data_IF_600749159335
#
_entry.id   IF_600749159335
#
_cell.length_a   1.000
_cell.length_b   1.000
_cell.length_c   1.000
_cell.angle_alpha   90.00
_cell.angle_beta   90.00
_cell.angle_gamma   90.00
#
_symmetry.space_group_name_H-M   'P 1'
#
loop_
_entity.id
_entity.type
_entity.pdbx_description
1 polymer ?
#
# COMPACT_ATOMS: atom_id res chain seq x y z
N UNK A 1 43.05 32.23 -39.51
CA UNK A 1 43.29 30.69 -38.84
C UNK A 1 42.38 30.93 -37.97
N UNK A 2 40.60 30.18 -38.01
CA UNK A 2 39.93 30.11 -37.47
C UNK A 2 39.67 28.96 -36.64
N UNK A 3 39.80 28.83 -34.96
CA UNK A 3 39.56 27.81 -34.44
C UNK A 3 38.32 27.48 -34.14
N UNK A 4 38.00 26.01 -34.58
CA UNK A 4 36.44 25.84 -34.87
C UNK A 4 36.18 25.31 -32.79
N UNK A 5 35.74 25.67 -32.18
CA UNK A 5 35.32 25.68 -30.91
C UNK A 5 34.36 23.45 -31.13
N UNK A 6 34.55 22.10 -30.55
CA UNK A 6 34.34 21.53 -30.77
C UNK A 6 33.28 21.37 -29.25
N UNK A 7 32.03 21.46 -29.94
CA UNK A 7 31.09 21.36 -28.72
C UNK A 7 30.88 19.92 -28.31
N UNK A 8 31.12 19.96 -26.83
CA UNK A 8 30.84 18.22 -25.99
C UNK A 8 29.86 18.40 -26.28
N UNK A 9 28.88 17.50 -26.41
CA UNK A 9 27.57 16.82 -26.05
C UNK A 9 27.55 15.84 -24.42
N UNK A 10 27.03 17.01 -23.59
CA UNK A 10 26.42 16.48 -22.65
C UNK A 10 25.96 14.81 -22.91
N UNK A 11 26.94 13.93 -22.48
CA UNK A 11 25.68 12.74 -22.52
C UNK A 11 25.05 12.92 -21.14
N UNK A 12 23.62 13.55 -21.06
CA UNK A 12 22.54 13.13 -20.19
C UNK A 12 22.44 12.03 -19.68
N UNK A 13 23.24 11.35 -18.78
CA UNK A 13 23.55 9.95 -17.74
C UNK A 13 21.60 9.57 -17.49
N UNK A 14 20.79 8.85 -18.89
CA UNK A 14 19.32 8.13 -18.33
C UNK A 14 19.74 7.25 -17.30
N UNK A 15 19.74 7.81 -16.16
CA UNK A 15 19.87 7.10 -14.77
C UNK A 15 18.60 6.05 -15.16
N UNK A 16 18.76 4.99 -15.61
CA UNK A 16 17.72 3.77 -15.57
C UNK A 16 16.84 3.93 -14.46
N UNK A 17 15.40 4.37 -14.26
CA UNK A 17 14.56 4.80 -13.31
C UNK A 17 14.36 3.38 -12.88
N UNK A 18 14.69 2.80 -11.18
CA UNK A 18 14.55 1.47 -10.51
C UNK A 18 12.71 1.36 -10.82
N UNK A 19 12.26 0.38 -11.04
CA UNK A 19 10.46 -0.12 -10.14
C UNK A 19 10.90 -0.47 -9.48
N UNK A 20 10.00 0.12 -8.41
CA UNK A 20 9.12 -0.28 -6.97
C UNK A 20 8.29 -0.88 -7.44
N UNK A 21 8.08 -2.23 -6.67
CA UNK A 21 6.66 -2.63 -5.87
C UNK A 21 6.22 -2.26 -4.69
N UNK A 22 5.34 -0.98 -4.16
CA UNK A 22 4.21 -1.02 -3.24
C UNK A 22 3.87 -1.85 -2.90
N UNK A 23 4.28 -2.78 -1.94
CA UNK A 23 2.90 -4.24 -1.75
C UNK A 23 2.61 -3.66 -0.21
N UNK A 24 1.19 -3.24 0.26
CA UNK A 24 0.67 -2.27 1.17
C UNK A 24 -1.28 -3.24 1.76
N UNK A 25 -1.50 -2.88 2.66
CA UNK A 25 -2.59 -3.18 3.27
C UNK A 25 -2.68 -1.60 4.23
N UNK A 26 -4.20 -1.53 4.11
CA UNK A 26 -4.44 -0.46 4.96
C UNK A 26 -5.96 -0.71 6.19
N UNK A 27 -5.42 -0.66 7.38
CA UNK A 27 -6.67 -0.62 8.47
C UNK A 27 -7.36 0.70 8.61
N UNK A 28 -8.70 0.70 8.80
CA UNK A 28 -9.35 1.89 8.85
C UNK A 28 -11.13 1.46 9.96
N UNK A 29 -11.54 3.16 10.45
CA UNK A 29 -12.19 2.73 11.21
C UNK A 29 -13.35 2.31 10.78
N UNK A 30 -13.77 1.67 11.92
CA UNK A 30 -15.00 0.22 11.30
C UNK A 30 -16.05 0.08 12.62
N UNK A 31 -17.19 -0.65 12.22
CA UNK A 31 -18.44 -0.64 13.27
C UNK A 31 -18.82 -1.87 12.79
N UNK A 32 -19.70 -2.20 13.64
CA UNK A 32 -20.41 -3.02 13.74
C UNK A 32 -21.66 -3.34 13.00
N UNK A 33 -21.68 -3.50 11.97
CA UNK A 33 -22.55 -3.11 10.85
C UNK A 33 -22.23 -1.86 10.28
N UNK A 34 -22.60 -1.21 9.25
CA UNK A 34 -22.24 -0.31 8.57
C UNK A 34 -23.40 0.87 9.45
N UNK A 35 -23.07 1.90 9.92
CA UNK A 35 -23.96 2.83 10.35
C UNK A 35 -24.06 3.93 9.21
N UNK A 36 -25.87 3.95 8.92
CA UNK A 36 -25.80 4.88 8.30
C UNK A 36 -25.08 6.34 8.37
N UNK A 37 -24.53 6.85 7.29
CA UNK A 37 -23.71 8.66 7.30
C UNK A 37 -21.91 8.50 7.83
N UNK A 38 -21.53 7.34 8.17
CA UNK A 38 -20.25 6.92 8.75
C UNK A 38 -19.23 7.27 7.72
N UNK A 39 -18.44 7.72 7.34
CA UNK A 39 -17.36 7.74 6.55
C UNK A 39 -16.24 6.73 7.22
N UNK A 40 -15.37 5.55 6.60
CA UNK A 40 -14.46 5.19 7.11
C UNK A 40 -13.11 6.03 6.72
N UNK A 41 -12.07 6.25 7.76
CA UNK A 41 -10.75 7.00 7.65
C UNK A 41 -9.81 5.89 8.23
N UNK A 42 -8.62 6.20 7.25
CA UNK A 42 -7.52 5.22 7.47
C UNK A 42 -6.65 5.49 8.86
N UNK A 43 -6.47 4.59 9.36
CA UNK A 43 -5.94 4.53 10.77
C UNK A 43 -4.70 3.54 10.77
N UNK A 44 -4.27 2.68 10.27
CA UNK A 44 -2.54 2.00 10.02
C UNK A 44 -2.25 1.88 8.17
N UNK A 45 -1.70 2.43 7.75
CA UNK A 45 -0.72 2.22 6.92
C UNK A 45 0.47 1.18 6.99
N UNK A 46 0.70 -0.15 6.60
CA UNK A 46 1.48 -1.18 6.47
C UNK A 46 1.92 -1.58 4.84
N UNK A 47 3.65 -1.55 4.35
CA UNK A 47 3.97 -1.39 3.50
C UNK A 47 5.15 -2.03 3.43
N UNK A 48 5.36 -2.59 2.01
CA UNK A 48 6.90 -3.41 1.96
C UNK A 48 7.35 -2.63 0.76
N UNK A 49 8.66 -2.20 0.38
CA UNK A 49 9.21 -1.87 -1.02
C UNK A 49 9.75 -2.57 -1.37
N UNK A 50 9.44 -3.52 -2.67
CA UNK A 50 10.52 -4.68 -3.34
C UNK A 50 10.50 -3.88 -4.61
N UNK A 51 12.32 -4.20 -4.90
CA UNK A 51 12.72 -4.19 -6.38
C UNK A 51 12.48 -4.87 -7.35
N UNK A 52 12.59 -4.81 -8.73
CA UNK A 52 12.18 -5.03 -9.97
C UNK A 52 12.15 -7.23 -9.76
N UNK A 53 13.34 -7.69 -8.62
CA UNK A 53 13.08 -8.86 -8.06
C UNK A 53 12.85 -9.81 -7.13
N UNK A 54 11.54 -8.97 -6.61
CA UNK A 54 11.05 -8.92 -5.22
C UNK A 54 11.42 -9.31 -4.00
N UNK A 55 12.53 -8.81 -3.97
CA UNK A 55 13.59 -8.25 -3.00
C UNK A 55 12.94 -7.37 -1.82
N UNK A 56 12.94 -7.14 -0.89
CA UNK A 56 12.64 -6.19 0.08
C UNK A 56 13.35 -5.40 0.08
N UNK A 57 13.56 -4.42 0.46
CA UNK A 57 14.25 -2.92 0.23
C UNK A 57 13.77 -2.07 1.56
N UNK A 58 13.10 -1.63 1.93
CA UNK A 58 12.15 -1.06 2.96
C UNK A 58 10.93 -1.52 3.75
N UNK A 59 10.53 -1.16 5.04
CA UNK A 59 9.38 -1.74 5.35
C UNK A 59 8.76 0.19 5.64
N UNK A 60 7.33 -0.22 6.08
CA UNK A 60 6.72 1.40 6.68
C UNK A 60 5.74 0.83 7.97
N UNK A 61 5.73 1.36 8.61
CA UNK A 61 4.29 0.98 9.25
C UNK A 61 4.15 2.20 10.48
N UNK A 62 2.86 2.93 10.18
CA UNK A 62 2.58 3.86 11.03
C UNK A 62 1.14 3.81 11.18
N UNK A 63 0.83 4.12 12.26
CA UNK A 63 -0.51 4.76 12.77
C UNK A 63 -0.57 5.88 12.27
N UNK A 64 -2.57 6.40 11.76
CA UNK A 64 -2.91 7.62 10.87
C UNK A 64 -4.27 7.77 12.37
N UNK A 65 -4.43 9.41 12.84
CA UNK A 65 -5.14 9.76 13.21
C UNK A 65 -6.38 10.15 12.96
N UNK A 66 -7.14 9.61 12.97
CA UNK A 66 -8.69 9.94 12.14
C UNK A 66 -9.50 11.22 12.93
N UNK A 67 -9.50 11.93 11.70
CA UNK A 67 -10.13 12.70 12.34
C UNK A 67 -11.86 13.37 12.36
N UNK A 68 -12.76 12.62 11.70
CA UNK A 68 -14.39 12.33 11.26
C UNK A 68 -14.75 11.33 12.67
N UNK A 69 -13.80 10.48 12.88
CA UNK A 69 -13.81 9.36 13.97
C UNK A 69 -13.07 8.90 15.01
N UNK A 70 -12.70 10.25 15.56
CA UNK A 70 -11.47 10.02 16.67
C UNK A 70 -11.62 8.54 17.36
N UNK A 71 -12.51 8.41 17.97
CA UNK A 71 -12.92 7.26 18.78
C UNK A 71 -13.30 6.13 17.53
N UNK A 72 -12.00 5.35 18.66
CA UNK A 72 -12.12 4.32 17.49
C UNK A 72 -13.20 3.22 18.23
N UNK A 73 -14.78 2.57 17.83
CA UNK A 73 -15.55 1.87 18.06
C UNK A 73 -15.16 0.63 18.73
N UNK A 74 -15.51 -0.39 20.23
CA UNK A 74 -14.86 -1.75 20.50
C UNK A 74 -14.63 -2.70 19.00
N UNK A 75 -15.29 -2.76 18.05
CA UNK A 75 -15.58 -3.90 16.98
C UNK A 75 -14.31 -3.53 16.14
N UNK A 76 -14.07 -2.19 15.81
CA UNK A 76 -12.29 -1.77 15.36
C UNK A 76 -11.08 -2.16 15.85
N UNK A 77 -11.78 -2.19 17.74
CA UNK A 77 -10.54 -2.23 18.11
C UNK A 77 -10.35 -3.78 18.68
N UNK A 78 -11.17 -4.49 18.27
CA UNK A 78 -11.07 -5.84 18.57
C UNK A 78 -10.82 -6.58 17.55
N UNK A 79 -11.37 -5.98 16.51
CA UNK A 79 -10.98 -6.61 14.92
C UNK A 79 -9.69 -6.52 14.40
N UNK A 80 -8.90 -5.37 14.84
CA UNK A 80 -8.27 -4.37 13.96
C UNK A 80 -6.48 -4.80 15.07
N UNK A 81 -6.87 -5.22 16.41
CA UNK A 81 -6.24 -4.86 17.70
C UNK A 81 -5.09 -3.62 17.98
N UNK A 82 -5.88 -2.98 17.02
CA UNK A 82 -5.30 -1.37 17.32
C UNK A 82 -6.09 -0.53 18.60
N UNK A 83 -5.27 -0.33 19.31
CA UNK A 83 -6.02 0.66 20.73
C UNK A 83 -6.02 1.99 20.49
N UNK A 84 -6.99 2.43 21.27
CA UNK A 84 -6.83 3.99 21.09
C UNK A 84 -6.13 4.69 20.96
N UNK A 85 -5.29 4.56 21.77
CA UNK A 85 -3.94 5.13 22.71
C UNK A 85 -2.84 5.18 20.86
N UNK A 86 -2.85 4.58 20.25
CA UNK A 86 -2.08 4.22 19.47
C UNK A 86 -2.65 5.33 18.19
N UNK A 87 -3.10 5.25 17.73
CA UNK A 87 -4.30 6.53 17.03
C UNK A 87 -4.32 7.78 18.13
N UNK A 88 -4.39 8.01 18.66
CA UNK A 88 -4.29 9.15 19.95
C UNK A 88 -2.67 10.10 19.47
N UNK A 89 -1.52 9.11 19.49
CA UNK A 89 -0.49 9.80 19.45
C UNK A 89 -0.10 10.10 18.04
N UNK A 90 -1.01 9.52 17.15
CA UNK A 90 -0.67 9.06 15.86
C UNK A 90 -0.56 10.37 15.56
N UNK A 91 0.29 10.48 14.19
CA UNK A 91 0.08 12.32 13.17
C UNK A 91 -1.40 11.67 12.42
N UNK A 92 -1.67 13.11 11.55
CA UNK A 92 -3.09 12.49 10.92
C UNK A 92 -2.52 12.58 9.55
N UNK A 93 -3.51 12.36 8.86
CA UNK A 93 -3.38 11.53 7.29
C UNK A 93 -2.17 12.58 6.56
N UNK A 94 -2.78 13.85 6.56
CA UNK A 94 -1.47 14.42 5.75
C UNK A 94 0.36 14.65 5.70
N UNK A 95 0.55 14.48 7.28
CA UNK A 95 2.17 14.29 7.58
C UNK A 95 2.11 12.70 7.21
N UNK A 96 1.11 11.93 7.60
CA UNK A 96 2.05 10.14 7.34
C UNK A 96 2.16 9.67 5.91
N UNK A 97 0.99 10.37 5.37
CA UNK A 97 1.07 9.88 3.66
C UNK A 97 1.93 11.07 2.77
N UNK A 98 2.67 11.84 3.49
CA UNK A 98 3.74 12.53 3.03
C UNK A 98 5.46 11.84 3.22
N UNK A 99 5.28 11.34 4.63
CA UNK A 99 6.50 10.68 4.67
C UNK A 99 6.49 8.56 3.75
N UNK A 100 5.12 8.75 3.85
CA UNK A 100 4.76 7.57 3.13
C UNK A 100 5.12 7.34 1.29
N UNK A 101 4.40 8.43 1.03
CA UNK A 101 5.61 9.10 -0.62
C UNK A 101 6.87 9.10 -0.32
N UNK A 102 7.68 9.82 0.69
CA UNK A 102 8.88 9.79 0.65
C UNK A 102 9.70 8.75 0.70
N UNK A 103 9.19 7.66 1.61
CA UNK A 103 10.04 6.39 1.57
C UNK A 103 9.33 5.53 0.11
N UNK A 104 7.86 5.73 -0.25
CA UNK A 104 7.92 4.87 -0.67
C UNK A 104 8.64 5.02 -2.42
N UNK A 105 9.23 6.24 -2.29
CA UNK A 105 10.43 7.07 -3.76
C UNK A 105 9.17 7.62 -4.68
N UNK A 106 7.72 7.99 -4.46
CA UNK A 106 7.28 8.43 -5.31
C UNK A 106 7.10 9.40 -6.38
N UNK A 107 7.81 10.22 -5.86
CA UNK A 107 8.28 10.87 -7.30
C UNK A 107 9.37 11.05 -7.38
N UNK A 108 10.64 10.01 -7.17
CA UNK A 108 11.81 10.29 -7.40
C UNK A 108 12.36 8.96 -8.73
N UNK A 109 11.35 7.47 -8.54
CA UNK A 109 11.33 6.47 -9.24
C UNK A 109 9.96 6.01 -9.84
N UNK A 110 10.35 5.28 -10.84
CA UNK A 110 8.85 4.35 -11.85
C UNK A 110 8.67 3.27 -10.25
N UNK A 111 7.41 3.60 -10.06
CA UNK A 111 6.56 2.47 -8.67
C UNK A 111 5.45 2.28 -9.40
N UNK A 112 4.80 1.06 -8.17
CA UNK A 112 3.60 0.18 -8.64
C UNK A 112 3.05 0.18 -7.73
N UNK A 113 2.11 0.44 -6.94
CA UNK A 113 1.26 0.30 -5.85
C UNK A 113 0.41 -0.93 -5.64
N UNK A 114 0.54 -1.81 -5.07
CA UNK A 114 -0.03 -3.23 -5.09
C UNK A 114 -0.65 -3.72 -3.99
N UNK A 115 -2.19 -3.75 -3.99
CA UNK A 115 -2.98 -4.42 -2.63
C UNK A 115 -4.01 -6.00 -2.75
N UNK A 116 -4.46 -5.90 -2.11
CA UNK A 116 -5.56 -7.66 -2.46
C UNK A 116 -6.50 -6.80 -2.11
N UNK A 117 -6.97 -5.91 -3.29
CA UNK A 117 -8.20 -6.03 -3.88
C UNK A 117 -8.16 -4.20 -4.39
N UNK A 118 -9.55 -3.86 -3.78
CA UNK A 118 -9.82 -2.46 -4.09
C UNK A 118 -10.07 -1.37 -2.98
N UNK A 119 -9.93 -1.93 -1.77
CA UNK A 119 -10.31 -1.34 -0.58
C UNK A 119 -9.70 0.14 -0.92
N UNK A 120 -7.98 -0.35 -0.60
CA UNK A 120 -6.80 0.25 0.06
C UNK A 120 -7.18 1.06 -1.09
N UNK A 121 -6.99 1.02 -2.06
CA UNK A 121 -6.66 2.01 -3.09
C UNK A 121 -7.82 3.11 -3.20
N UNK A 122 -8.96 2.98 -3.04
CA UNK A 122 -10.54 3.40 -2.50
C UNK A 122 -10.46 4.31 -1.26
N UNK A 123 -9.56 3.84 -0.17
CA UNK A 123 -9.42 4.86 0.99
C UNK A 123 -8.64 5.35 0.90
N UNK A 124 -7.05 5.20 -0.39
CA UNK A 124 -6.10 6.16 -0.09
C UNK A 124 -6.83 7.32 -0.91
N UNK A 125 -7.65 7.15 -2.33
CA UNK A 125 -8.29 8.29 -2.63
C UNK A 125 -9.25 9.35 -2.28
N UNK A 126 -10.09 8.80 -1.40
CA UNK A 126 -10.90 9.23 -0.27
C UNK A 126 -10.70 10.02 0.70
N UNK A 127 -9.13 9.62 1.35
CA UNK A 127 -8.55 10.29 2.62
C UNK A 127 -7.98 11.47 2.02
N UNK A 128 -7.30 11.43 0.96
CA UNK A 128 -7.10 12.14 -0.16
C UNK A 128 -7.70 13.33 -0.24
N UNK A 129 -8.48 13.16 -0.83
CA UNK A 129 -10.43 14.61 -1.21
C UNK A 129 -10.40 14.88 0.32
N UNK A 130 -10.50 13.89 1.71
CA UNK A 130 -10.95 13.97 2.90
C UNK A 130 -10.07 15.24 3.37
N UNK A 131 -8.54 15.67 2.56
CA UNK A 131 -7.99 16.48 3.55
C UNK A 131 -7.51 17.46 1.98
N UNK A 132 -8.05 17.45 0.97
CA UNK A 132 -7.81 18.43 0.10
C UNK A 132 -6.48 18.48 -0.34
N UNK A 133 -5.96 16.97 -0.58
CA UNK A 133 -4.35 16.74 -1.21
C UNK A 133 -4.81 15.80 -2.66
N UNK A 134 -3.40 16.12 -3.31
CA UNK A 134 -3.61 15.20 -4.28
C UNK A 134 -3.57 13.44 -4.58
N UNK A 135 -4.33 12.70 -5.49
CA UNK A 135 -4.68 11.59 -5.39
C UNK A 135 -4.06 10.98 -6.80
N UNK A 136 -3.44 11.81 -8.01
CA UNK A 136 -2.50 10.89 -8.50
C UNK A 136 -1.88 10.38 -8.63
N UNK A 137 -1.41 10.10 -7.73
CA UNK A 137 0.02 8.99 -7.31
C UNK A 137 -0.51 8.18 -6.58
N UNK A 138 -1.82 7.59 -6.51
CA UNK A 138 -2.59 6.66 -6.25
C UNK A 138 -2.32 5.58 -7.64
N UNK A 139 -1.98 6.03 -8.49
CA UNK A 139 -2.22 5.65 -9.94
C UNK A 139 -0.48 5.16 -10.26
N UNK A 140 0.39 4.78 -10.86
CA UNK A 140 -0.25 3.02 -10.83
C UNK A 140 -0.68 2.09 -10.31
N UNK A 141 -1.53 1.15 -10.04
CA UNK A 141 -1.95 0.20 -8.83
C UNK A 141 -2.58 -0.90 -9.38
N UNK A 142 -2.10 -1.98 -8.82
CA UNK A 142 -2.47 -3.13 -8.77
C UNK A 142 -3.39 -4.05 -7.98
N UNK A 143 -4.75 -4.52 -8.33
CA UNK A 143 -5.55 -5.16 -7.50
C UNK A 143 -4.85 -6.84 -7.73
N UNK A 144 -4.12 -7.15 -6.57
CA UNK A 144 -3.08 -8.63 -6.99
C UNK A 144 -4.75 -9.68 -6.74
N UNK A 145 -5.67 -9.66 -6.29
CA UNK A 145 -6.67 -10.60 -5.87
C UNK A 145 -7.57 -10.46 -7.05
N UNK A 146 -7.52 -9.83 -7.84
CA UNK A 146 -8.16 -9.94 -8.83
C UNK A 146 -7.35 -10.51 -10.03
N UNK A 147 -5.59 -10.38 -9.83
CA UNK A 147 -4.93 -11.07 -10.63
C UNK A 147 -4.40 -12.54 -10.61
N UNK A 148 -4.51 -12.56 -9.20
CA UNK A 148 -4.68 -13.97 -8.70
C UNK A 148 -5.42 -14.92 -9.28
N UNK A 149 -7.19 -14.68 -8.99
CA UNK A 149 -8.11 -15.08 -9.44
C UNK A 149 -7.92 -15.51 -10.83
N UNK A 150 -7.45 -14.32 -11.98
CA UNK A 150 -7.44 -14.95 -13.31
C UNK A 150 -6.15 -16.01 -13.79
N UNK A 151 -4.90 -15.57 -13.04
CA UNK A 151 -3.62 -16.67 -13.10
C UNK A 151 -4.36 -17.81 -12.72
N UNK A 152 -5.05 -18.25 -11.37
CA UNK A 152 -5.10 -19.56 -10.62
C UNK A 152 -6.27 -20.03 -11.55
N UNK A 153 -7.01 -19.42 -11.99
CA UNK A 153 -8.29 -19.62 -12.81
C UNK A 153 -9.37 -19.92 -11.98
N UNK A 154 -9.67 -19.02 -10.43
CA UNK A 154 -10.87 -19.27 -9.62
C UNK A 154 -12.02 -18.92 -10.11
N UNK A 155 -13.15 -19.86 -9.67
CA UNK A 155 -14.15 -19.64 -9.60
C UNK A 155 -14.71 -18.15 -8.77
N UNK A 156 -14.44 -17.96 -7.70
CA UNK A 156 -14.30 -17.02 -7.17
C UNK A 156 -13.43 -16.07 -6.61
N UNK A 157 -12.86 -15.11 -6.13
CA UNK A 157 -11.80 -14.21 -5.28
C UNK A 157 -12.26 -14.74 -4.15
N UNK A 158 -10.64 -14.92 -3.48
CA UNK A 158 -10.48 -15.68 -2.32
C UNK A 158 -9.65 -14.66 -1.40
N UNK A 159 -10.28 -14.61 -0.21
CA UNK A 159 -9.40 -13.52 0.90
C UNK A 159 -8.12 -14.07 1.04
N UNK A 160 -6.98 -13.32 1.63
CA UNK A 160 -5.24 -13.35 1.86
C UNK A 160 -5.09 -14.43 2.25
N UNK A 161 -5.71 -14.84 3.85
CA UNK A 161 -5.72 -15.92 4.16
C UNK A 161 -6.06 -17.43 3.74
N UNK A 162 -7.11 -17.10 2.77
CA UNK A 162 -7.58 -18.73 1.96
C UNK A 162 -6.22 -19.03 1.16
N UNK A 163 -5.72 -17.52 0.51
CA UNK A 163 -4.90 -17.63 -0.73
C UNK A 163 -3.52 -18.07 -0.17
N UNK A 164 -3.12 -17.86 1.09
CA UNK A 164 -1.30 -18.40 1.81
C UNK A 164 -1.80 -19.81 2.24
N UNK A 165 -2.78 -20.08 2.84
CA UNK A 165 -3.03 -21.12 2.75
C UNK A 165 -3.15 -22.32 1.52
N UNK A 166 -3.72 -21.88 0.42
CA UNK A 166 -4.06 -22.96 -0.79
C UNK A 166 -2.06 -22.86 -1.21
N UNK A 167 -1.47 -21.81 -1.06
CA UNK A 167 0.31 -21.71 -1.25
C UNK A 167 0.87 -22.42 -0.78
N UNK A 168 0.37 -23.29 0.52
CA UNK A 168 1.46 -24.00 1.88
C UNK A 168 1.83 -23.03 2.54
N UNK A 169 1.24 -21.35 2.57
CA UNK A 169 2.20 -20.28 3.73
C UNK A 169 1.04 -20.37 4.51
N UNK A 170 1.71 -20.17 6.06
CA UNK A 170 1.30 -19.87 7.13
C UNK A 170 0.69 -18.53 7.23
N UNK A 171 -0.06 -17.93 7.74
CA UNK A 171 -0.17 -16.54 7.81
C UNK A 171 0.56 -16.14 9.08
N UNK A 172 1.36 -15.31 9.08
CA UNK A 172 2.48 -14.53 10.27
C UNK A 172 2.37 -13.57 10.87
N UNK A 173 2.12 -12.91 12.06
CA UNK A 173 1.74 -11.95 12.54
C UNK A 173 -0.01 -11.99 13.19
N UNK A 174 -0.36 -10.61 13.59
CA UNK A 174 -1.41 -10.58 13.54
C UNK A 174 -2.32 -10.15 12.40
N UNK A 175 -3.44 -10.84 12.20
CA UNK A 175 -4.37 -10.69 11.10
C UNK A 175 -5.52 -9.14 11.27
N UNK A 176 -5.39 -8.66 10.54
CA UNK A 176 -5.89 -7.46 10.87
C UNK A 176 -4.77 -6.43 11.15
N UNK A 177 -3.96 -6.22 11.21
CA UNK A 177 -3.06 -5.59 11.26
C UNK A 177 -2.24 -5.25 10.00
N UNK A 178 -2.30 -3.91 9.58
CA UNK A 178 -1.92 -3.77 8.07
C UNK A 178 -0.48 -3.67 7.30
N UNK A 179 0.86 -3.87 8.31
CA UNK A 179 1.68 -4.71 8.48
C UNK A 179 2.07 -6.32 8.31
N UNK A 180 1.12 -6.64 8.95
CA UNK A 180 1.21 -7.97 9.27
C UNK A 180 0.40 -8.47 7.89
N UNK A 181 -0.23 -8.15 7.53
CA UNK A 181 -1.20 -8.57 6.35
C UNK A 181 -0.42 -7.92 4.73
N UNK A 182 0.08 -6.87 5.00
CA UNK A 182 1.29 -6.50 3.88
C UNK A 182 2.40 -7.60 3.91
N UNK A 183 3.04 -7.74 5.22
CA UNK A 183 3.45 -8.89 4.96
C UNK A 183 3.38 -10.75 4.42
N UNK A 184 2.58 -10.64 4.52
CA UNK A 184 1.76 -11.79 3.97
C UNK A 184 1.37 -11.50 3.02
N UNK A 185 1.07 -10.79 2.26
CA UNK A 185 0.54 -10.08 0.60
C UNK A 185 2.06 -10.28 0.17
N UNK A 186 3.08 -9.72 0.82
CA UNK A 186 4.83 -10.16 -0.19
C UNK A 186 4.81 -11.73 -0.50
N UNK A 187 4.45 -12.53 0.32
CA UNK A 187 5.24 -14.29 0.06
C UNK A 187 3.81 -14.50 -1.04
N UNK A 188 3.29 -14.25 -1.06
CA UNK A 188 2.06 -13.99 -2.62
C UNK A 188 2.15 -13.50 -3.62
N UNK A 189 3.04 -12.25 -3.71
CA UNK A 189 3.53 -11.29 -4.75
C UNK A 189 4.17 -11.83 -5.15
N UNK A 190 5.59 -11.91 -4.45
CA UNK A 190 6.78 -12.92 -4.66
C UNK A 190 6.71 -14.26 -5.64
N UNK A 191 5.36 -15.06 -4.98
CA UNK A 191 5.67 -16.51 -5.75
C UNK A 191 4.91 -16.32 -7.02
N UNK A 192 4.20 -15.41 -7.46
CA UNK A 192 3.68 -15.06 -8.86
C UNK A 192 4.58 -14.04 -9.37
N UNK A 193 5.68 -13.66 -9.01
CA UNK A 193 6.26 -12.52 -9.74
C UNK A 193 6.29 -12.58 -11.08
N UNK A 194 6.93 -13.13 -11.68
CA UNK A 194 6.66 -13.47 -13.24
C UNK A 194 5.10 -13.72 -13.92
N UNK A 195 4.51 -13.32 -13.13
CA UNK A 195 3.06 -14.05 -13.51
C UNK A 195 1.66 -12.26 -13.35
N UNK A 196 2.39 -11.64 -12.96
CA UNK A 196 1.87 -10.29 -12.43
C UNK A 196 2.38 -9.93 -13.96
N UNK A 197 0.83 -8.82 -14.51
CA UNK A 197 0.69 -8.26 -15.47
C UNK A 197 1.15 -6.78 -14.64
N UNK A 198 1.89 -5.87 -15.13
CA UNK A 198 2.48 -4.54 -14.82
C UNK A 198 2.13 -3.37 -15.63
#
# INVERSE_FOLDING_TARGET
MTLQRVGGRRRDSIKSRTLNFIVFDLEATCWEGRPPGTIQEIIEIGAYRLNRYGEVKGEFNRFVRPVLNPFLSPFCQELTSIEQAQVDRADPFPEVIEVFQDWALIFEEEYLLCSWGGFDKRMLIQDCRLHDMEEDWVEPHINLKRQYHEICRLRRPKGLKKVLAREGYEFTGTHHRAIDDAENLVKIFRSHLDEWRF
#
